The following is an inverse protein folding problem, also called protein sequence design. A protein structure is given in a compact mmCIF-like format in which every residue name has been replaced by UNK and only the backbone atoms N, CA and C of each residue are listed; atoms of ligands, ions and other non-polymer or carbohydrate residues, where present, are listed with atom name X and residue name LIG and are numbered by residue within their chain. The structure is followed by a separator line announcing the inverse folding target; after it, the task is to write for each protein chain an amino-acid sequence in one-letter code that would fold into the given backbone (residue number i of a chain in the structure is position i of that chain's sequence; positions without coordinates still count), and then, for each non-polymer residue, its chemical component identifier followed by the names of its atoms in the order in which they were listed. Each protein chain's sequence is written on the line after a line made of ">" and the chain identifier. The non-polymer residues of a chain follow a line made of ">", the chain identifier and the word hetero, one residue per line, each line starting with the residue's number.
data_IF_010084958422
#
_entry.id   IF_010084958422
#
_cell.length_a   1.000
_cell.length_b   1.000
_cell.length_c   1.000
_cell.angle_alpha   90.00
_cell.angle_beta   90.00
_cell.angle_gamma   90.00
#
_symmetry.space_group_name_H-M   'P 1'
#
loop_
_entity.id
_entity.type
_entity.pdbx_description
1 polymer ?
#
# COMPACT_ATOMS: atom_id res chain seq x y z
N UNK A 1 23.82 9.60 -16.37
CA UNK A 1 23.84 10.08 -17.51
C UNK A 1 23.67 9.95 -18.50
N UNK A 2 22.98 11.03 -18.91
CA UNK A 2 21.96 10.60 -20.00
C UNK A 2 22.58 12.12 -21.13
N UNK A 3 22.32 11.47 -22.76
CA UNK A 3 23.05 12.43 -23.33
C UNK A 3 21.18 12.95 -23.73
N UNK A 4 21.55 14.48 -23.92
CA UNK A 4 19.74 14.85 -24.72
C UNK A 4 19.55 14.85 -25.61
N UNK A 5 18.40 14.14 -25.89
CA UNK A 5 17.83 13.76 -27.41
C UNK A 5 17.78 15.31 -28.33
N UNK A 6 17.62 16.33 -27.94
CA UNK A 6 17.47 17.55 -29.07
C UNK A 6 19.19 18.38 -29.09
N UNK A 7 19.81 18.00 -27.52
CA UNK A 7 21.34 18.97 -28.17
C UNK A 7 22.30 17.88 -27.71
N UNK A 8 22.71 16.51 -27.90
CA UNK A 8 23.33 15.78 -27.28
C UNK A 8 23.78 15.78 -26.43
N UNK A 9 23.97 17.29 -25.58
CA UNK A 9 24.68 17.06 -24.56
C UNK A 9 24.62 16.06 -23.42
N UNK A 10 26.02 15.83 -22.67
CA UNK A 10 25.65 15.04 -21.30
C UNK A 10 24.79 15.57 -20.18
N UNK A 11 23.80 15.31 -19.60
CA UNK A 11 22.94 15.71 -18.38
C UNK A 11 22.50 14.85 -17.66
N UNK A 12 22.82 15.03 -16.01
CA UNK A 12 23.04 14.40 -15.11
C UNK A 12 21.28 13.70 -14.98
N UNK A 13 21.30 12.45 -14.44
CA UNK A 13 20.02 11.66 -14.70
C UNK A 13 18.71 12.10 -13.82
N UNK A 14 19.21 13.17 -12.95
CA UNK A 14 18.06 13.77 -11.90
C UNK A 14 17.17 15.04 -12.49
N UNK A 15 18.15 15.84 -13.59
CA UNK A 15 17.67 16.54 -14.30
C UNK A 15 16.88 16.58 -15.20
N UNK A 16 15.24 18.02 -15.02
CA UNK A 16 14.09 17.37 -15.80
C UNK A 16 14.40 18.22 -17.31
N UNK A 17 15.31 19.05 -17.30
CA UNK A 17 15.51 20.44 -18.12
C UNK A 17 16.93 20.04 -18.62
N UNK A 18 17.31 19.79 -19.76
CA UNK A 18 18.67 20.21 -20.21
C UNK A 18 18.65 21.63 -19.91
N UNK A 19 19.84 22.21 -19.41
CA UNK A 19 20.44 23.34 -18.88
C UNK A 19 20.67 24.47 -20.47
N UNK A 20 21.42 23.68 -21.29
CA UNK A 20 21.73 24.13 -22.29
C UNK A 20 20.60 24.72 -23.50
N UNK A 21 19.57 23.48 -23.92
CA UNK A 21 19.01 23.56 -24.87
C UNK A 21 17.01 24.26 -24.03
N UNK A 22 16.91 23.69 -23.21
CA UNK A 22 15.99 24.04 -21.87
C UNK A 22 14.87 22.66 -22.93
N UNK A 23 15.60 21.41 -23.41
CA UNK A 23 14.34 20.55 -23.94
C UNK A 23 14.22 19.69 -22.27
N UNK A 24 12.46 19.37 -22.78
CA UNK A 24 12.46 18.73 -21.37
C UNK A 24 12.63 17.36 -21.68
N UNK A 25 13.52 16.81 -20.56
CA UNK A 25 13.44 15.04 -20.35
C UNK A 25 11.72 13.98 -20.02
N UNK A 26 11.41 13.85 -20.62
CA UNK A 26 10.46 12.54 -20.08
C UNK A 26 10.99 11.56 -19.35
N UNK A 27 12.14 12.32 -18.08
CA UNK A 27 12.07 11.40 -16.92
C UNK A 27 10.89 10.82 -15.84
N UNK A 28 10.81 9.43 -16.26
CA UNK A 28 9.80 8.83 -15.45
C UNK A 28 10.17 9.31 -14.21
N UNK A 29 8.62 9.70 -13.20
CA UNK A 29 8.76 10.35 -12.24
C UNK A 29 9.44 8.91 -11.30
N UNK A 30 10.38 9.44 -10.28
CA UNK A 30 10.66 8.41 -9.30
C UNK A 30 9.71 7.90 -8.07
N UNK A 31 8.63 7.30 -8.52
CA UNK A 31 7.38 6.96 -7.64
C UNK A 31 7.59 6.54 -6.31
N UNK A 32 8.79 5.53 -5.83
CA UNK A 32 9.01 4.99 -4.57
C UNK A 32 9.72 5.79 -3.99
N UNK A 33 10.31 7.52 -4.41
CA UNK A 33 10.45 8.36 -3.08
C UNK A 33 9.72 8.91 -2.74
N UNK A 34 8.27 9.38 -3.37
CA UNK A 34 7.07 9.66 -2.96
C UNK A 34 6.02 9.16 -1.71
N UNK A 35 6.14 9.55 -0.88
CA UNK A 35 5.10 9.50 0.29
C UNK A 35 3.55 9.17 -0.27
N UNK A 36 2.84 8.22 -0.96
CA UNK A 36 1.91 8.18 -1.77
C UNK A 36 0.57 7.68 -1.16
N UNK A 37 -0.48 8.67 -1.46
CA UNK A 37 -2.04 8.28 -0.85
C UNK A 37 -2.18 7.51 -0.53
N UNK A 38 -3.63 6.96 0.09
CA UNK A 38 -3.98 5.52 0.27
C UNK A 38 -4.39 5.03 -1.40
N UNK A 39 -4.81 5.61 -2.15
CA UNK A 39 -5.53 5.15 -3.57
C UNK A 39 -3.77 4.78 -4.37
N UNK A 40 -3.55 5.94 -4.45
CA UNK A 40 -2.07 5.59 -4.94
C UNK A 40 -1.24 4.31 -4.73
N UNK A 41 -1.15 4.65 -3.61
CA UNK A 41 -0.37 3.25 -2.37
C UNK A 41 -0.49 1.94 -2.70
N UNK A 42 -1.99 2.05 -2.61
CA UNK A 42 -3.18 0.60 -2.75
C UNK A 42 -2.65 0.22 -4.44
N UNK A 43 -2.91 1.16 -5.62
CA UNK A 43 -2.61 0.67 -6.66
C UNK A 43 -0.89 0.33 -6.91
N UNK A 44 -0.33 1.71 -6.57
CA UNK A 44 0.71 1.26 -6.76
C UNK A 44 1.49 -0.69 -6.28
N UNK A 45 1.56 -1.34 -5.17
CA UNK A 45 1.30 -1.97 -4.32
C UNK A 45 0.79 -3.14 -5.01
N UNK A 46 -0.88 -3.36 -5.53
CA UNK A 46 -1.21 -3.93 -6.06
C UNK A 46 -1.43 -4.20 -7.53
N UNK A 47 -0.94 -3.54 -8.25
CA UNK A 47 -0.91 -3.58 -9.44
C UNK A 47 0.55 -3.07 -9.86
N UNK A 48 1.55 -2.28 -9.80
CA UNK A 48 2.57 -1.87 -10.40
C UNK A 48 3.59 -3.00 -9.36
N UNK A 49 3.50 -3.08 -8.15
CA UNK A 49 4.45 -3.89 -7.42
C UNK A 49 4.06 -5.08 -7.16
N UNK A 50 3.03 -5.99 -7.75
CA UNK A 50 2.31 -7.11 -7.58
C UNK A 50 3.02 -8.41 -7.16
N UNK A 51 3.92 -8.07 -7.98
CA UNK A 51 4.95 -9.46 -7.15
C UNK A 51 6.67 -8.76 -7.20
N UNK A 52 6.93 -7.54 -7.29
CA UNK A 52 7.81 -7.33 -6.96
C UNK A 52 8.07 -7.40 -5.70
N UNK A 53 9.64 -8.15 -5.36
CA UNK A 53 10.35 -8.18 -4.04
C UNK A 53 11.47 -7.05 -3.85
N UNK A 54 11.78 -6.72 -4.71
CA UNK A 54 13.19 -6.17 -4.52
C UNK A 54 12.97 -4.43 -4.20
N UNK A 55 13.42 -3.77 -3.67
CA UNK A 55 13.76 -2.73 -3.11
C UNK A 55 13.41 -2.58 -2.01
N UNK A 56 12.37 -1.73 -1.16
CA UNK A 56 12.46 -1.36 0.09
C UNK A 56 11.03 -0.62 -0.20
N UNK A 57 10.26 -0.93 0.96
CA UNK A 57 9.31 0.37 1.32
C UNK A 57 8.75 0.37 2.99
N UNK A 58 8.45 1.58 2.68
CA UNK A 58 8.02 2.65 3.97
C UNK A 58 7.40 1.97 5.26
N UNK A 59 7.35 2.31 6.26
CA UNK A 59 6.32 2.22 7.27
C UNK A 59 4.57 2.32 6.57
N UNK A 60 4.76 4.44 6.10
CA UNK A 60 3.53 4.46 5.46
C UNK A 60 2.88 3.75 4.48
N UNK A 61 3.84 3.06 3.45
CA UNK A 61 3.60 2.71 2.48
C UNK A 61 3.10 1.26 2.51
N UNK A 62 3.41 0.77 3.47
CA UNK A 62 3.05 -1.08 4.28
C UNK A 62 1.38 -0.85 4.95
N UNK A 63 2.07 0.39 5.87
CA UNK A 63 0.59 0.23 6.44
C UNK A 63 -0.52 0.77 5.81
N UNK A 64 -0.77 1.73 5.06
CA UNK A 64 -1.63 2.13 3.94
C UNK A 64 -2.26 0.87 3.19
N UNK A 65 -1.10 0.18 2.69
CA UNK A 65 -1.44 -1.16 1.98
C UNK A 65 -2.76 -1.64 2.63
N UNK A 66 -2.59 -2.23 3.61
CA UNK A 66 -2.84 -3.15 4.74
C UNK A 66 -4.36 -2.73 5.03
N UNK A 67 -4.19 -1.16 5.53
CA UNK A 67 -5.63 -0.28 5.81
C UNK A 67 -6.05 -0.06 4.80
N UNK A 68 -5.93 0.00 3.37
CA UNK A 68 -7.31 -0.08 2.45
C UNK A 68 -7.26 -1.77 1.88
N UNK A 69 -6.47 -2.62 1.75
CA UNK A 69 -6.88 -4.24 2.02
C UNK A 69 -8.27 -4.29 3.33
N UNK A 70 -8.10 -4.31 4.41
CA UNK A 70 -9.04 -4.18 5.39
C UNK A 70 -10.25 -3.54 5.21
N UNK A 71 -10.47 -2.09 4.45
CA UNK A 71 -11.44 -1.44 4.21
C UNK A 71 -12.03 -1.95 3.33
N UNK A 72 -11.49 -2.94 1.83
CA UNK A 72 -11.93 -3.07 0.97
C UNK A 72 -12.74 -5.03 1.52
N UNK A 73 -11.99 -5.34 2.61
CA UNK A 73 -12.57 -6.73 3.08
C UNK A 73 -13.90 -6.67 4.01
N UNK A 74 -13.58 -5.59 5.19
CA UNK A 74 -14.88 -4.84 5.74
C UNK A 74 -15.99 -4.40 5.12
N UNK A 75 -15.96 -3.71 4.10
CA UNK A 75 -16.85 -3.66 2.79
C UNK A 75 -17.75 -4.48 2.39
N UNK A 76 -16.88 -5.35 2.30
CA UNK A 76 -17.32 -6.86 1.14
C UNK A 76 -18.31 -6.79 1.94
N UNK A 77 -18.02 -7.29 3.70
CA UNK A 77 -18.91 -8.15 4.81
C UNK A 77 -19.66 -7.54 5.11
N UNK A 78 -19.33 -6.23 5.11
CA UNK A 78 -20.46 -5.08 5.51
C UNK A 78 -21.99 -5.41 4.20
N UNK A 79 -21.39 -5.26 3.29
CA UNK A 79 -22.70 -5.03 1.72
C UNK A 79 -22.96 -6.93 2.45
N UNK A 80 -22.60 -7.87 2.20
CA UNK A 80 -22.68 -9.00 1.99
C UNK A 80 -24.41 -9.56 3.26
N UNK A 81 -24.20 -9.07 4.63
CA UNK A 81 -24.57 -9.00 6.17
C UNK A 81 -25.89 -8.20 5.45
N UNK A 82 -25.48 -6.51 5.03
CA UNK A 82 -26.62 -6.09 4.95
C UNK A 82 -28.13 -6.55 3.78
N UNK A 83 -27.08 -7.16 2.38
CA UNK A 83 -28.33 -7.75 1.73
C UNK A 83 -28.89 -8.94 2.28
N UNK A 84 -28.18 -9.36 3.28
CA UNK A 84 -29.50 -11.04 3.73
C UNK A 84 -30.41 -10.44 4.51
N UNK A 85 -30.31 -8.81 5.37
CA UNK A 85 -31.46 -8.36 6.09
C UNK A 85 -32.47 -7.98 5.23
N UNK A 86 -32.51 -8.09 4.11
CA UNK A 86 -33.35 -7.70 2.67
C UNK A 86 -33.90 -8.99 2.28
N UNK A 87 -33.82 -9.75 2.53
CA UNK A 87 -34.11 -11.37 1.64
C UNK A 87 -34.23 -12.31 3.16
N UNK A 88 -34.75 -13.74 2.65
CA UNK A 88 -34.84 -14.83 3.17
C UNK A 88 -33.97 -15.60 4.04
N UNK A 89 -32.75 -15.52 3.15
CA UNK A 89 -31.08 -15.57 3.62
C UNK A 89 -30.46 -15.02 5.08
N UNK A 90 -30.75 -16.15 5.99
CA UNK A 90 -30.36 -15.39 7.18
C UNK A 90 -28.59 -14.60 7.25
N UNK A 91 -28.39 -13.55 7.92
CA UNK A 91 -27.71 -13.17 7.72
C UNK A 91 -26.36 -13.68 8.00
N UNK A 92 -25.74 -14.99 8.69
CA UNK A 92 -25.17 -16.07 9.07
C UNK A 92 -24.57 -16.37 7.45
N UNK A 93 -25.62 -16.71 6.89
CA UNK A 93 -25.55 -16.89 5.11
C UNK A 93 -24.75 -15.81 4.29
N UNK A 94 -25.74 -14.64 5.01
CA UNK A 94 -25.17 -13.93 3.69
C UNK A 94 -23.89 -13.73 4.25
N UNK A 95 -23.30 -13.28 5.66
CA UNK A 95 -22.14 -13.66 5.47
C UNK A 95 -20.65 -14.76 4.94
N UNK A 96 -21.62 -16.02 4.74
CA UNK A 96 -21.13 -17.32 4.60
C UNK A 96 -20.80 -16.91 2.98
N UNK A 97 -21.43 -16.42 1.84
CA UNK A 97 -21.21 -15.76 0.61
C UNK A 97 -20.23 -14.58 0.56
N UNK A 98 -19.94 -13.88 1.92
CA UNK A 98 -19.20 -12.64 2.11
C UNK A 98 -17.62 -13.74 1.90
N UNK A 99 -17.96 -14.35 2.83
CA UNK A 99 -16.51 -15.40 3.28
C UNK A 99 -16.06 -15.92 1.81
N UNK A 100 -16.99 -16.79 0.83
CA UNK A 100 -16.37 -17.34 -0.26
C UNK A 100 -15.58 -16.18 -1.46
N UNK A 101 -16.41 -14.96 -0.87
CA UNK A 101 -15.31 -13.55 -2.30
C UNK A 101 -14.14 -13.31 -1.62
N UNK A 102 -14.08 -13.36 -0.13
CA UNK A 102 -12.59 -13.19 0.53
C UNK A 102 -11.80 -13.99 0.43
N UNK A 103 -12.37 -15.49 0.26
CA UNK A 103 -11.19 -16.67 -0.34
C UNK A 103 -10.66 -16.23 -1.94
N UNK A 104 -11.37 -15.87 -2.65
CA UNK A 104 -10.90 -15.28 -4.19
C UNK A 104 -10.27 -14.61 -3.94
N UNK A 105 -10.82 -13.10 -3.02
CA UNK A 105 -9.83 -12.10 -2.91
C UNK A 105 -8.91 -12.28 -2.67
N UNK A 106 -8.46 -13.20 -1.56
CA UNK A 106 -7.23 -13.60 -0.30
C UNK A 106 -6.26 -14.00 -1.69
N UNK A 107 -6.56 -14.95 -2.51
CA UNK A 107 -6.02 -15.54 -3.50
C UNK A 107 -5.33 -14.45 -4.51
N UNK A 108 -5.77 -13.16 -4.69
CA UNK A 108 -5.08 -12.08 -5.68
C UNK A 108 -4.27 -11.48 -4.98
N UNK A 109 -4.85 -11.31 -3.41
CA UNK A 109 -3.92 -10.51 -2.95
C UNK A 109 -2.73 -10.71 -1.78
N UNK A 110 -2.68 -12.24 -2.01
CA UNK A 110 -1.58 -12.95 -1.03
C UNK A 110 0.30 -12.65 -1.88
N UNK A 111 -0.10 -12.68 -3.10
CA UNK A 111 1.26 -11.73 -3.52
C UNK A 111 1.67 -10.65 -3.52
N UNK A 112 1.11 -9.93 -3.52
CA UNK A 112 1.28 -8.46 -3.06
C UNK A 112 1.49 -7.78 -1.81
N UNK A 113 0.52 -8.70 -1.07
CA UNK A 113 0.83 -8.62 0.23
C UNK A 113 2.32 -8.98 1.00
N UNK A 114 2.65 -10.29 0.24
CA UNK A 114 3.52 -10.87 0.57
C UNK A 114 4.67 -10.16 -0.03
N UNK A 115 4.98 -9.49 -1.06
CA UNK A 115 5.60 -8.50 -1.97
C UNK A 115 6.12 -7.45 -1.07
N UNK A 116 5.05 -6.55 -0.39
CA UNK A 116 5.30 -5.80 0.46
C UNK A 116 5.75 -6.11 1.46
N UNK A 117 5.34 -6.59 2.43
CA UNK A 117 6.07 -7.27 3.26
C UNK A 117 7.31 -7.77 2.93
N UNK A 118 8.22 -8.20 2.04
CA UNK A 118 9.19 -8.56 1.86
C UNK A 118 10.40 -7.10 1.75
N UNK A 119 9.45 -6.07 1.16
CA UNK A 119 9.97 -4.50 0.61
C UNK A 119 9.92 -4.21 2.05
N UNK A 120 9.42 -4.21 2.81
CA UNK A 120 9.30 -3.74 4.15
C UNK A 120 10.31 -4.27 5.32
N UNK A 121 10.30 -5.17 5.12
CA UNK A 121 11.78 -6.08 6.02
C UNK A 121 12.70 -5.58 5.09
N UNK A 122 13.35 -5.39 4.07
CA UNK A 122 14.22 -5.05 3.34
C UNK A 122 14.40 -3.34 4.29
N UNK A 123 13.63 -2.96 4.47
CA UNK A 123 13.55 -1.71 4.70
C UNK A 123 14.39 -1.33 6.10
N UNK A 124 13.94 -1.93 7.34
CA UNK A 124 14.60 -2.44 8.22
C UNK A 124 16.26 -3.27 8.26
N UNK A 125 16.67 -3.85 7.00
CA UNK A 125 17.66 -4.09 6.48
C UNK A 125 17.61 -5.84 6.82
N UNK A 126 16.48 -6.40 6.94
CA UNK A 126 16.54 -7.86 7.17
C UNK A 126 16.27 -8.50 5.87
N UNK A 127 16.45 -9.37 5.70
CA UNK A 127 15.99 -10.39 5.00
C UNK A 127 14.71 -11.10 4.44
N UNK A 128 14.42 -10.93 3.46
CA UNK A 128 12.87 -10.92 2.83
C UNK A 128 12.11 -12.32 3.29
N UNK A 129 13.49 -13.49 3.31
CA UNK A 129 13.06 -14.91 4.02
C UNK A 129 12.02 -14.49 5.31
N UNK A 130 12.39 -13.93 6.39
CA UNK A 130 12.05 -13.27 7.97
C UNK A 130 10.36 -13.58 7.47
N UNK A 131 9.48 -13.39 6.32
CA UNK A 131 8.09 -13.18 6.03
C UNK A 131 7.49 -14.23 6.37
N UNK A 132 8.22 -15.54 6.40
CA UNK A 132 7.76 -16.86 6.62
C UNK A 132 7.33 -16.74 8.57
N UNK A 133 8.42 -16.19 9.15
CA UNK A 133 8.02 -16.61 10.10
C UNK A 133 6.57 -15.85 10.78
N UNK A 134 6.04 -15.18 10.26
CA UNK A 134 4.45 -15.09 10.16
C UNK A 134 3.63 -16.33 9.80
N UNK A 135 3.66 -17.33 9.64
CA UNK A 135 3.27 -18.83 9.21
C UNK A 135 3.29 -19.53 10.58
N UNK A 136 3.94 -19.02 11.88
CA UNK A 136 4.21 -19.91 12.85
C UNK A 136 2.82 -19.28 13.81
N UNK A 137 1.96 -20.27 13.82
CA UNK A 137 0.62 -19.87 14.48
C UNK A 137 1.32 -19.00 16.07
N UNK A 138 0.09 -18.40 16.23
CA UNK A 138 0.53 -17.67 17.75
C UNK A 138 1.81 -16.47 18.03
N UNK A 139 2.58 -17.08 17.67
CA UNK A 139 4.30 -16.38 17.80
C UNK A 139 4.54 -15.27 16.85
N UNK A 140 4.14 -16.23 15.21
CA UNK A 140 4.49 -15.59 14.23
C UNK A 140 4.10 -14.01 13.91
N UNK A 141 2.86 -14.14 14.01
CA UNK A 141 1.79 -12.76 14.03
C UNK A 141 2.35 -11.66 14.86
N UNK A 142 2.51 -11.50 16.28
CA UNK A 142 2.95 -10.83 17.21
C UNK A 142 4.50 -10.23 16.93
N UNK A 143 5.66 -11.00 16.05
CA UNK A 143 6.73 -10.92 15.72
C UNK A 143 6.91 -10.05 14.72
N UNK A 144 5.97 -10.62 13.49
CA UNK A 144 5.49 -9.31 12.36
C UNK A 144 5.21 -8.34 12.41
N UNK A 145 3.76 -8.01 13.56
CA UNK A 145 3.62 -6.42 13.35
C UNK A 145 4.59 -5.60 14.20
N UNK A 146 5.61 -6.48 15.50
CA UNK A 146 6.19 -5.71 15.36
C UNK A 146 7.40 -5.11 14.59
N UNK A 147 8.01 -6.16 13.76
CA UNK A 147 9.08 -5.99 12.76
C UNK A 147 8.48 -5.20 11.61
N UNK A 148 7.42 -4.79 11.11
CA UNK A 148 6.19 -4.18 10.25
C UNK A 148 6.09 -2.59 10.58
N UNK A 149 6.16 -2.68 12.09
CA UNK A 149 6.08 -1.23 12.72
C UNK A 149 7.61 -0.38 13.40
N UNK A 150 8.59 -0.96 13.32
CA UNK A 150 10.31 -0.54 13.92
C UNK A 150 10.42 0.47 12.59
N UNK A 151 11.32 1.47 12.87
CA UNK A 151 11.91 2.54 12.04
C UNK A 151 12.44 1.60 10.75
N UNK A 152 12.27 2.29 9.56
CA UNK A 152 13.07 1.95 8.75
C UNK A 152 14.83 2.38 8.63
N UNK A 153 15.80 2.17 7.63
CA UNK A 153 17.18 2.81 7.91
C UNK A 153 17.32 4.35 7.13
N UNK A 154 17.27 4.91 7.91
CA UNK A 154 17.50 6.40 7.09
C UNK A 154 18.26 6.51 6.04
N UNK A 155 19.45 5.84 6.04
CA UNK A 155 20.37 5.57 4.96
C UNK A 155 20.22 4.47 3.98
N UNK A 156 20.84 4.42 2.93
CA UNK A 156 20.30 3.79 1.63
C UNK A 156 21.34 2.32 2.46
N UNK A 157 20.70 1.33 2.21
CA UNK A 157 21.40 -0.30 2.78
C UNK A 157 21.16 -1.06 1.02
N UNK A 158 21.31 -2.28 1.69
CA UNK A 158 21.86 -3.07 0.41
C UNK A 158 20.58 -3.34 -0.43
N UNK A 159 19.59 -3.02 0.04
CA UNK A 159 18.01 -3.15 -1.03
C UNK A 159 17.85 -1.87 -1.33
N UNK A 160 18.57 -0.22 -1.33
CA UNK A 160 18.64 0.60 -2.17
C UNK A 160 18.67 1.74 -1.17
N UNK A 161 17.99 3.03 -1.55
CA UNK A 161 17.57 4.07 -1.18
C UNK A 161 16.56 3.76 -0.38
N UNK A 162 16.41 4.90 0.76
CA UNK A 162 14.87 4.96 1.44
C UNK A 162 13.76 5.63 0.62
N UNK A 163 12.60 4.75 1.12
CA UNK A 163 11.41 5.11 -0.09
C UNK A 163 10.31 6.28 0.66
N UNK A 164 9.64 6.77 0.39
CA UNK A 164 8.30 7.63 0.82
C UNK A 164 9.01 8.52 1.57
N UNK A 165 10.31 9.13 1.18
CA UNK A 165 10.52 10.63 1.69
C UNK A 165 9.77 12.01 1.48
N UNK A 166 9.39 11.82 0.32
CA UNK A 166 8.84 13.54 -0.46
C UNK A 166 7.23 13.42 -0.47
N UNK A 167 6.93 14.18 1.02
CA UNK A 167 5.64 14.26 0.33
C UNK A 167 4.90 14.93 -0.38
N UNK A 168 3.77 14.90 -0.74
CA UNK A 168 3.03 14.55 -1.49
C UNK A 168 1.92 15.87 -1.42
N UNK A 169 2.22 17.14 -1.76
CA UNK A 169 1.24 18.42 -1.82
C UNK A 169 0.37 18.30 -2.75
N UNK A 170 -0.83 19.26 -2.31
CA UNK A 170 -2.06 19.24 -3.53
C UNK A 170 -1.78 19.71 -4.56
N UNK A 171 -0.08 20.61 -4.59
CA UNK A 171 -0.04 21.48 -5.98
C UNK A 171 0.85 19.85 -6.77
N UNK A 172 1.63 19.17 -5.64
CA UNK A 172 1.93 18.27 -6.40
C UNK A 172 1.27 16.87 -7.13
N UNK A 173 0.10 16.86 -6.90
CA UNK A 173 -0.83 15.89 -7.09
C UNK A 173 -1.92 16.21 -7.95
N UNK A 174 -1.36 17.80 -8.03
CA UNK A 174 -2.92 18.14 -9.43
C UNK A 174 -1.62 18.38 -10.86
N UNK A 175 -0.09 18.49 -10.44
CA UNK A 175 0.67 18.59 -11.26
C UNK A 175 1.14 17.25 -12.06
N UNK A 176 1.14 15.87 -11.35
CA UNK A 176 1.69 14.87 -11.71
C UNK A 176 0.28 14.01 -11.82
N UNK A 177 -0.64 14.33 -11.53
CA UNK A 177 -1.98 13.59 -11.44
C UNK A 177 -2.15 12.35 -10.48
N UNK A 178 -2.07 12.92 -9.58
CA UNK A 178 -2.52 11.78 -8.46
C UNK A 178 -3.82 12.45 -8.21
N UNK A 179 -4.25 11.68 -7.57
CA UNK A 179 -5.77 11.42 -7.28
C UNK A 179 -5.97 12.07 -5.76
N UNK A 180 -4.90 11.64 -5.17
CA UNK A 180 -4.86 11.93 -3.48
C UNK A 180 -3.13 12.20 -3.10
N UNK A 181 -2.95 12.73 -1.91
CA UNK A 181 -2.20 13.32 -1.26
C UNK A 181 -1.75 12.62 -0.07
N UNK A 182 -0.55 12.93 -0.10
CA UNK A 182 -0.09 12.15 1.33
C UNK A 182 -1.15 12.57 2.33
N UNK A 183 -1.98 11.12 3.12
CA UNK A 183 -2.66 11.44 4.16
C UNK A 183 -2.48 12.26 5.51
N UNK A 184 -3.12 13.12 5.91
CA UNK A 184 -3.15 13.65 7.28
C UNK A 184 -3.07 12.89 8.26
N UNK A 185 -3.15 12.63 9.58
CA UNK A 185 -3.30 11.82 10.41
C UNK A 185 -4.59 11.36 10.84
N UNK A 186 -5.68 12.66 10.78
CA UNK A 186 -6.64 12.79 10.48
C UNK A 186 -7.10 11.93 9.74
N UNK A 187 -7.48 11.81 8.61
CA UNK A 187 -8.02 10.57 7.56
C UNK A 187 -7.55 10.25 7.61
N UNK A 188 -6.46 9.52 8.65
CA UNK A 188 -5.81 8.26 9.10
C UNK A 188 -6.77 7.66 9.97
N UNK A 189 -6.98 8.78 10.89
CA UNK A 189 -7.70 8.77 11.92
C UNK A 189 -9.16 7.81 11.70
N UNK A 190 -9.88 8.59 10.78
CA UNK A 190 -11.08 8.15 10.23
C UNK A 190 -11.01 7.38 9.74
N UNK A 191 -10.39 6.62 8.78
CA UNK A 191 -10.50 4.96 8.19
C UNK A 191 -10.24 4.13 9.22
N UNK A 192 -9.60 4.27 10.49
CA UNK A 192 -9.68 3.19 11.18
C UNK A 192 -10.83 3.45 12.02
N UNK A 193 -11.37 4.46 12.64
CA UNK A 193 -12.65 4.58 13.09
C UNK A 193 -13.95 3.86 12.01
N UNK A 194 -13.57 3.86 10.92
CA UNK A 194 -14.72 3.31 9.56
C UNK A 194 -14.83 2.12 9.61
N UNK A 195 -13.37 1.18 10.34
CA UNK A 195 -13.00 0.19 10.24
C UNK A 195 -13.81 -0.22 10.91
N UNK A 196 -13.47 0.31 12.65
CA UNK A 196 -14.27 -0.23 13.88
C UNK A 196 -15.92 -0.16 14.03
N UNK A 197 -16.54 0.85 13.13
CA UNK A 197 -17.82 0.85 13.20
C UNK A 197 -18.36 0.17 12.18
N UNK A 198 -17.91 -0.45 10.93
CA UNK A 198 -17.80 -1.45 9.70
C UNK A 198 -18.30 -2.70 10.47
N UNK A 199 -17.16 -3.27 11.74
CA UNK A 199 -17.06 -4.56 12.43
C UNK A 199 -18.15 -4.45 13.38
N UNK A 200 -18.77 -3.36 14.15
CA UNK A 200 -19.60 -3.27 14.87
C UNK A 200 -21.11 -3.53 14.17
N UNK A 201 -21.06 -3.24 13.21
CA UNK A 201 -22.54 -3.06 12.03
C UNK A 201 -22.44 -4.67 11.72
N UNK A 202 -21.48 -4.94 11.28
CA UNK A 202 -21.12 -6.65 10.82
C UNK A 202 -21.64 -7.73 12.15
N UNK A 203 -20.97 -7.32 13.01
CA UNK A 203 -21.41 -8.27 14.32
C UNK A 203 -23.38 -7.88 14.86
N UNK A 204 -23.05 -6.94 14.94
CA UNK A 204 -25.01 -6.30 15.07
C UNK A 204 -25.68 -7.08 14.15
N UNK A 205 -25.78 -7.13 12.92
CA UNK A 205 -26.60 -7.67 11.97
C UNK A 205 -26.43 -9.43 11.99
N UNK A 206 -25.32 -9.96 12.48
CA UNK A 206 -24.78 -11.41 12.87
C UNK A 206 -25.80 -11.99 13.93
N UNK A 207 -26.14 -10.98 14.82
CA UNK A 207 -26.40 -11.39 16.16
C UNK A 207 -28.27 -10.89 16.34
N UNK A 208 -29.05 -9.98 15.29
CA UNK A 208 -30.19 -9.64 14.44
C UNK A 208 -30.68 -10.84 13.70
#
# INVERSE_FOLDING_TARGET
>A
MLACSKCGQRIPDSERYCPYCRHMKNVPLPIDSYELGFIENFIHCAVRKYADFEGRASRGEYWRFILMYLLIVSIILFVCAFLSSFTTVSGTTGVGLGLVALVVLSIGFVIPGIAVAVRRLHDIGWAGWFVLVGLIPFVGVPIMLILMALPGKSAANRFGAPTGTTIITKQMAHKYGFFDTTPSNVLTMSLVISLIVLWILVDHMLVT
#
